data_IF_302808078598
#
_entry.id   IF_302808078598
#
_cell.length_a   1.000
_cell.length_b   1.000
_cell.length_c   1.000
_cell.angle_alpha   90.00
_cell.angle_beta   90.00
_cell.angle_gamma   90.00
#
_symmetry.space_group_name_H-M   'P 1'
#
loop_
_entity.id
_entity.type
_entity.pdbx_description
1 polymer ?
#
# COMPACT_ATOMS: atom_id res chain seq x y z
N UNK A 1 56.72 -14.22 -17.43
CA UNK A 1 57.08 -14.17 -18.72
C UNK A 1 58.56 -13.82 -18.91
N UNK A 2 59.27 -12.43 -18.28
CA UNK A 2 61.04 -12.35 -18.62
C UNK A 2 61.93 -13.45 -17.97
N UNK A 3 62.02 -14.09 -17.08
CA UNK A 3 62.67 -14.90 -16.06
C UNK A 3 62.91 -15.78 -17.51
N UNK A 4 62.14 -16.72 -18.16
CA UNK A 4 62.51 -17.96 -18.84
C UNK A 4 63.98 -17.59 -20.25
N UNK A 5 62.99 -16.56 -20.94
CA UNK A 5 63.78 -15.80 -22.02
C UNK A 5 65.09 -14.93 -21.75
N UNK A 6 65.26 -15.03 -20.41
CA UNK A 6 66.92 -14.96 -19.89
C UNK A 6 67.67 -15.74 -19.50
N UNK A 7 67.01 -16.88 -19.51
CA UNK A 7 68.00 -18.29 -18.78
C UNK A 7 68.01 -19.42 -20.31
N UNK A 8 67.41 -18.84 -21.11
CA UNK A 8 67.36 -19.30 -22.14
C UNK A 8 67.69 -18.88 -23.74
N UNK A 9 69.17 -19.51 -23.97
CA UNK A 9 69.60 -18.73 -25.45
C UNK A 9 69.10 -18.59 -26.36
N UNK A 10 67.68 -19.58 -26.39
CA UNK A 10 66.70 -19.68 -27.75
C UNK A 10 65.48 -19.64 -27.59
N UNK A 11 65.30 -18.74 -26.56
CA UNK A 11 63.53 -18.38 -26.28
C UNK A 11 63.43 -17.11 -26.49
N UNK A 12 62.53 -17.07 -27.49
CA UNK A 12 61.76 -15.76 -28.22
C UNK A 12 60.62 -14.93 -26.92
N UNK A 13 61.32 -13.86 -26.81
CA UNK A 13 60.51 -13.38 -25.92
C UNK A 13 58.97 -12.92 -26.22
N UNK A 14 58.67 -12.83 -27.59
CA UNK A 14 57.46 -12.83 -27.62
C UNK A 14 56.67 -14.11 -27.37
N UNK A 15 57.07 -15.39 -27.66
CA UNK A 15 56.51 -16.95 -27.27
C UNK A 15 56.08 -16.88 -25.99
N UNK A 16 57.14 -16.37 -24.77
CA UNK A 16 56.73 -16.10 -23.77
C UNK A 16 56.09 -15.53 -23.11
N UNK A 17 55.80 -14.04 -24.24
CA UNK A 17 54.27 -12.92 -23.96
C UNK A 17 53.34 -13.59 -23.95
N UNK A 18 53.11 -14.27 -25.12
CA UNK A 18 51.51 -14.82 -25.33
C UNK A 18 51.23 -16.09 -24.42
N UNK A 19 52.19 -16.89 -24.05
CA UNK A 19 52.01 -18.28 -23.08
C UNK A 19 51.99 -17.31 -21.45
N UNK A 20 52.63 -16.09 -21.46
CA UNK A 20 51.80 -15.42 -20.39
C UNK A 20 50.48 -14.96 -20.35
N UNK A 21 49.98 -14.27 -21.54
CA UNK A 21 48.72 -13.90 -21.67
C UNK A 21 47.71 -14.91 -21.70
N UNK A 22 47.98 -16.16 -22.27
CA UNK A 22 47.11 -16.77 -22.01
C UNK A 22 47.58 -17.42 -20.85
N UNK A 23 48.17 -17.65 -20.01
CA UNK A 23 48.04 -18.28 -19.46
C UNK A 23 46.85 -17.21 -17.86
N UNK A 24 46.97 -15.92 -18.13
CA UNK A 24 46.80 -14.90 -17.42
C UNK A 24 44.76 -14.87 -17.73
N UNK A 25 44.71 -15.16 -19.18
CA UNK A 25 43.55 -15.34 -19.63
C UNK A 25 42.96 -16.56 -19.11
N UNK A 26 43.12 -17.79 -19.53
CA UNK A 26 42.89 -19.02 -19.00
C UNK A 26 42.47 -18.97 -17.26
N UNK A 27 43.74 -18.57 -16.78
CA UNK A 27 43.81 -18.36 -14.75
C UNK A 27 42.32 -17.18 -14.37
N UNK A 28 41.79 -16.61 -15.38
CA UNK A 28 40.67 -15.47 -15.06
C UNK A 28 39.20 -16.41 -14.57
N UNK A 29 38.81 -16.21 -13.52
CA UNK A 29 37.19 -16.66 -13.49
C UNK A 29 36.58 -16.22 -14.30
N UNK A 30 36.35 -15.83 -15.25
CA UNK A 30 35.64 -14.76 -16.21
C UNK A 30 34.05 -15.55 -16.24
N UNK A 31 34.12 -16.84 -16.22
CA UNK A 31 32.77 -17.47 -16.21
C UNK A 31 31.90 -17.20 -14.80
N UNK A 32 32.71 -17.13 -13.77
CA UNK A 32 32.31 -16.55 -12.47
C UNK A 32 32.29 -15.63 -12.16
N UNK A 33 32.58 -14.66 -12.79
CA UNK A 33 32.67 -12.70 -12.65
C UNK A 33 31.60 -12.89 -13.69
N UNK A 34 31.51 -13.01 -14.72
CA UNK A 34 29.98 -12.92 -15.72
C UNK A 34 28.70 -13.63 -14.88
N UNK A 35 28.70 -14.72 -15.08
CA UNK A 35 27.19 -15.05 -14.86
C UNK A 35 26.74 -14.83 -13.50
N UNK A 36 27.79 -15.03 -12.24
CA UNK A 36 26.90 -14.20 -11.21
C UNK A 36 25.86 -13.14 -11.06
N UNK A 37 26.46 -12.10 -12.15
CA UNK A 37 25.87 -10.69 -12.23
C UNK A 37 24.96 -11.06 -13.42
N UNK A 38 24.67 -12.05 -13.93
CA UNK A 38 23.77 -12.05 -15.16
C UNK A 38 22.97 -13.00 -14.67
N UNK A 39 23.13 -13.56 -13.68
CA UNK A 39 22.31 -14.48 -13.05
C UNK A 39 21.31 -13.39 -12.09
N UNK A 40 21.56 -12.51 -11.54
CA UNK A 40 21.27 -11.58 -10.82
C UNK A 40 20.00 -10.77 -11.77
N UNK A 41 20.64 -10.12 -12.51
CA UNK A 41 19.69 -9.62 -13.24
C UNK A 41 18.95 -10.79 -14.40
N UNK A 42 18.88 -11.51 -14.57
CA UNK A 42 18.24 -12.63 -15.19
C UNK A 42 16.38 -12.65 -13.87
N UNK A 43 17.13 -12.97 -12.47
CA UNK A 43 16.00 -12.98 -11.55
C UNK A 43 15.70 -11.96 -11.42
N UNK A 44 16.08 -10.37 -11.26
CA UNK A 44 15.38 -9.51 -11.37
C UNK A 44 14.39 -9.35 -12.35
N UNK A 45 14.72 -9.29 -13.85
CA UNK A 45 13.78 -8.88 -14.79
C UNK A 45 13.19 -9.77 -14.75
N UNK A 46 13.19 -11.44 -14.57
CA UNK A 46 11.41 -12.18 -14.45
C UNK A 46 11.04 -11.78 -13.08
N UNK A 47 11.21 -11.33 -12.26
CA UNK A 47 10.53 -10.76 -10.86
C UNK A 47 9.57 -9.18 -11.68
N UNK A 48 10.29 -8.73 -12.34
CA UNK A 48 10.02 -7.37 -12.78
C UNK A 48 8.97 -7.74 -13.97
N UNK A 49 8.85 -8.40 -14.69
CA UNK A 49 8.25 -8.76 -15.67
C UNK A 49 6.86 -9.32 -14.71
N UNK A 50 6.67 -9.46 -13.70
CA UNK A 50 5.52 -9.82 -13.14
C UNK A 50 5.01 -9.10 -11.72
N UNK A 51 5.25 -8.12 -12.05
CA UNK A 51 4.92 -6.87 -10.96
C UNK A 51 5.93 -6.52 -9.90
N UNK A 52 7.11 -7.60 -9.94
CA UNK A 52 7.25 -7.77 -8.32
C UNK A 52 9.09 -6.93 -8.49
N UNK A 53 9.21 -5.71 -7.96
CA UNK A 53 9.94 -4.87 -7.64
C UNK A 53 10.88 -5.18 -6.70
N UNK A 54 11.81 -5.77 -7.35
CA UNK A 54 13.66 -6.51 -6.55
C UNK A 54 14.44 -5.22 -6.29
N UNK A 55 14.61 -4.66 -5.56
CA UNK A 55 15.80 -3.12 -5.35
C UNK A 55 17.14 -3.58 -5.24
N UNK A 56 17.61 -4.87 -5.62
CA UNK A 56 19.06 -5.20 -5.76
C UNK A 56 19.39 -6.71 -5.43
N UNK A 57 20.13 -7.39 -5.99
CA UNK A 57 20.89 -8.40 -5.80
C UNK A 57 20.64 -9.42 -4.65
N UNK A 58 21.38 -8.20 -3.79
CA UNK A 58 21.71 -8.69 -2.07
C UNK A 58 20.15 -8.86 -1.71
N UNK A 59 19.03 -8.23 -2.32
CA UNK A 59 17.63 -8.72 -1.97
C UNK A 59 17.11 -10.08 -1.86
N UNK A 60 17.58 -10.52 -3.73
CA UNK A 60 17.41 -11.80 -4.16
C UNK A 60 18.14 -12.42 -3.48
N UNK A 61 19.24 -12.63 -2.74
CA UNK A 61 20.26 -13.13 -1.83
C UNK A 61 19.90 -13.78 -0.37
N UNK A 62 18.96 -12.70 0.36
CA UNK A 62 18.62 -12.49 1.07
C UNK A 62 16.90 -13.52 1.57
N UNK A 63 16.56 -13.41 0.31
CA UNK A 63 15.51 -14.41 0.37
C UNK A 63 15.54 -15.27 0.55
N UNK A 64 16.69 -16.26 -0.10
CA UNK A 64 17.37 -17.72 0.03
C UNK A 64 17.27 -18.17 1.51
N UNK A 65 17.36 -17.06 2.48
CA UNK A 65 17.33 -16.98 4.40
C UNK A 65 16.36 -16.82 4.48
N UNK A 66 14.88 -16.81 3.89
CA UNK A 66 13.65 -16.44 5.09
C UNK A 66 13.41 -17.31 5.13
N UNK A 67 13.15 -17.18 6.67
CA UNK A 67 12.24 -18.72 7.45
C UNK A 67 11.10 -18.25 8.05
N UNK A 68 10.40 -16.86 7.68
CA UNK A 68 9.22 -16.46 8.11
C UNK A 68 9.35 -14.93 7.40
N UNK A 69 7.33 -15.19 7.23
CA UNK A 69 6.85 -14.52 6.33
C UNK A 69 5.56 -14.02 7.05
N UNK A 70 5.64 -12.79 7.45
CA UNK A 70 4.46 -11.81 7.76
C UNK A 70 4.00 -10.67 7.12
N UNK A 71 2.50 -11.38 6.89
CA UNK A 71 1.71 -10.56 5.87
C UNK A 71 0.88 -9.23 6.65
N UNK A 72 1.07 -8.07 5.75
CA UNK A 72 -0.39 -7.04 6.35
C UNK A 72 -1.38 -7.37 6.07
N UNK A 73 -2.44 -7.35 6.71
CA UNK A 73 -4.06 -8.01 5.83
C UNK A 73 -4.07 -6.66 4.80
N UNK A 74 -4.46 -5.33 5.56
CA UNK A 74 -5.15 -4.15 4.68
C UNK A 74 -4.35 -4.03 3.46
N UNK A 75 -4.54 -3.56 2.01
CA UNK A 75 -3.99 -3.52 1.03
C UNK A 75 -2.80 -4.64 0.44
N UNK A 76 -2.32 -5.25 1.20
CA UNK A 76 -1.64 -6.52 0.63
C UNK A 76 -2.61 -7.78 0.80
N UNK A 77 -3.40 -8.87 1.42
CA UNK A 77 -4.13 -9.68 1.64
C UNK A 77 -5.38 -9.55 0.53
N UNK A 78 -5.74 -8.10 1.19
CA UNK A 78 -7.04 -7.79 0.76
C UNK A 78 -7.06 -6.19 -0.04
N UNK A 79 -7.95 -6.03 -1.07
CA UNK A 79 -7.79 -4.85 -2.06
C UNK A 79 -7.91 -3.42 -1.56
N UNK A 80 -7.99 -3.35 -0.10
CA UNK A 80 -7.92 -2.44 0.92
C UNK A 80 -9.37 -1.31 0.17
N UNK A 81 -10.63 -1.73 -0.34
CA UNK A 81 -11.27 -1.48 -0.56
C UNK A 81 -12.42 -1.52 0.03
N UNK A 82 -12.69 -0.31 0.73
CA UNK A 82 -14.09 -0.57 1.21
C UNK A 82 -15.71 -0.32 0.55
N UNK A 83 -16.02 -0.83 0.80
CA UNK A 83 -17.64 -0.86 -0.14
C UNK A 83 -18.89 -0.91 1.17
N UNK A 84 -19.50 -0.07 1.02
CA UNK A 84 -20.68 -0.32 2.02
C UNK A 84 -21.84 -1.29 1.50
N UNK A 85 -21.79 -2.16 2.19
CA UNK A 85 -22.28 -3.21 2.56
C UNK A 85 -23.86 -3.44 3.16
N UNK A 86 -24.36 -2.73 3.31
CA UNK A 86 -25.37 -2.74 4.33
C UNK A 86 -26.22 -1.39 4.51
N UNK A 87 -27.18 -0.67 5.31
CA UNK A 87 -27.27 0.88 5.24
C UNK A 87 -29.08 0.35 6.40
N UNK A 88 -28.72 0.41 7.52
CA UNK A 88 -30.19 0.69 8.12
C UNK A 88 -30.12 1.98 8.26
N UNK A 89 -31.31 2.36 8.29
CA UNK A 89 -32.40 3.60 8.57
C UNK A 89 -33.26 3.57 9.78
N UNK A 90 -33.34 5.04 10.24
CA UNK A 90 -33.82 4.49 11.75
C UNK A 90 -35.09 5.96 11.79
N UNK A 91 -36.00 6.23 12.54
CA UNK A 91 -37.36 7.16 12.32
C UNK A 91 -37.92 7.30 10.90
N UNK A 92 -38.14 8.09 10.61
CA UNK A 92 -38.75 8.54 9.28
C UNK A 92 -37.85 8.90 7.94
N UNK A 93 -36.49 8.14 7.78
CA UNK A 93 -35.07 8.41 6.93
C UNK A 93 -35.42 7.25 6.42
N UNK A 94 -34.81 7.60 4.93
CA UNK A 94 -34.76 6.86 3.63
C UNK A 94 -33.24 5.88 3.69
N UNK A 95 -32.57 4.52 3.37
CA UNK A 95 -31.40 4.72 3.07
C UNK A 95 -30.87 5.59 2.36
N UNK A 96 -31.70 5.90 1.45
CA UNK A 96 -31.03 7.17 0.18
C UNK A 96 -30.86 8.07 1.59
N UNK A 97 -31.71 8.35 2.00
CA UNK A 97 -31.12 10.04 3.38
C UNK A 97 -30.03 9.48 3.98
N UNK A 98 -29.87 8.56 4.40
CA UNK A 98 -28.31 8.17 5.68
C UNK A 98 -27.18 8.48 4.73
N UNK A 99 -27.23 7.51 3.67
CA UNK A 99 -26.19 7.59 2.79
C UNK A 99 -25.94 9.15 2.28
N UNK A 100 -26.63 10.09 1.97
CA UNK A 100 -26.77 11.55 1.68
C UNK A 100 -26.19 12.25 2.54
N UNK A 101 -26.58 12.07 3.72
CA UNK A 101 -26.17 13.27 4.76
C UNK A 101 -24.61 12.79 4.81
N UNK A 102 -24.17 10.96 5.35
CA UNK A 102 -23.34 10.86 5.36
C UNK A 102 -21.75 11.09 4.41
N UNK A 103 -22.20 11.08 2.94
CA UNK A 103 -21.87 11.47 1.99
C UNK A 103 -21.28 13.38 1.84
N UNK A 104 -22.55 13.46 2.65
CA UNK A 104 -22.11 15.04 2.60
C UNK A 104 -21.41 15.83 3.84
N UNK A 105 -21.42 14.83 4.81
CA UNK A 105 -20.58 15.45 6.19
C UNK A 105 -19.38 14.60 5.94
N UNK A 106 -18.86 13.66 5.07
CA UNK A 106 -17.78 13.02 4.75
C UNK A 106 -16.83 13.64 3.16
N UNK A 107 -17.49 14.49 2.61
CA UNK A 107 -17.73 15.07 1.29
C UNK A 107 -15.44 15.34 1.42
N UNK A 108 -15.27 15.93 2.25
CA UNK A 108 -13.46 16.66 2.67
C UNK A 108 -13.24 15.57 2.49
N UNK A 109 -13.45 14.74 3.87
CA UNK A 109 -12.55 13.74 4.32
C UNK A 109 -11.86 12.54 3.07
N UNK A 110 -10.77 12.50 3.33
CA UNK A 110 -9.64 11.26 2.54
C UNK A 110 -9.83 10.12 2.78
N UNK A 111 -10.62 9.54 4.13
CA UNK A 111 -10.31 7.87 4.70
C UNK A 111 -11.43 7.46 3.68
N UNK A 112 -10.61 6.58 3.38
CA UNK A 112 -11.03 4.91 2.67
C UNK A 112 -12.29 4.76 2.95
N UNK A 113 -13.21 4.99 3.96
CA UNK A 113 -14.54 4.93 4.14
C UNK A 113 -15.50 5.60 3.87
N UNK A 114 -14.38 7.38 3.61
CA UNK A 114 -15.48 8.12 3.49
C UNK A 114 -15.65 8.42 1.43
N UNK A 115 -14.66 7.58 0.91
CA UNK A 115 -14.81 7.25 -0.49
C UNK A 115 -15.66 6.28 -0.61
N UNK A 116 -15.55 5.07 0.26
CA UNK A 116 -16.97 3.88 0.14
C UNK A 116 -17.99 4.62 0.22
N UNK A 117 -18.11 5.40 1.18
CA UNK A 117 -20.01 5.85 1.37
C UNK A 117 -20.22 7.01 0.12
N UNK A 118 -19.04 8.16 -0.16
CA UNK A 118 -19.38 8.66 -1.39
C UNK A 118 -20.00 8.01 -2.91
N UNK A 119 -18.78 7.24 -3.21
CA UNK A 119 -19.33 6.36 -4.17
C UNK A 119 -20.89 5.24 -4.27
N UNK A 120 -21.01 5.29 -2.66
CA UNK A 120 -22.51 4.90 -3.00
C UNK A 120 -23.67 5.47 -2.54
N UNK A 121 -23.20 6.94 -2.26
CA UNK A 121 -24.74 7.67 -2.56
C UNK A 121 -24.78 8.20 -4.22
N UNK A 122 -25.75 7.86 -4.57
CA UNK A 122 -26.43 8.27 -5.98
C UNK A 122 -26.66 9.51 -6.30
N UNK A 123 -27.14 10.33 -5.39
CA UNK A 123 -27.74 11.67 -5.48
C UNK A 123 -26.59 12.55 -5.59
N UNK A 124 -27.43 13.95 -6.01
CA UNK A 124 -26.05 14.93 -6.21
C UNK A 124 -25.65 15.62 -5.01
N UNK A 125 -24.90 15.60 -4.69
CA UNK A 125 -24.11 16.36 -3.40
C UNK A 125 -24.37 18.04 -3.46
N UNK A 126 -25.02 19.03 -2.75
CA UNK A 126 -25.47 20.33 -2.67
C UNK A 126 -24.43 20.63 -1.69
N UNK A 127 -23.34 21.54 -2.19
CA UNK A 127 -22.22 21.55 -1.58
C UNK A 127 -22.27 23.10 -1.25
N UNK A 128 -23.02 23.79 -0.46
CA UNK A 128 -23.19 24.95 0.19
C UNK A 128 -22.56 25.19 1.61
N UNK A 129 -21.96 26.22 1.91
CA UNK A 129 -21.15 26.46 2.95
C UNK A 129 -21.57 25.84 4.32
N UNK A 130 -20.50 24.87 4.62
CA UNK A 130 -20.60 24.02 6.08
C UNK A 130 -19.27 24.11 6.36
N UNK A 131 -19.68 24.28 7.79
CA UNK A 131 -18.42 23.93 8.95
C UNK A 131 -18.27 22.91 8.94
N UNK A 132 -16.76 22.08 8.55
CA UNK A 132 -16.66 20.64 9.20
C UNK A 132 -15.11 21.01 10.14
N UNK A 133 -15.57 19.60 11.16
CA UNK A 133 -14.63 19.36 12.01
C UNK A 133 -14.40 17.72 11.84
N UNK A 134 -13.38 17.56 11.51
CA UNK A 134 -12.62 15.93 11.56
C UNK A 134 -11.74 15.82 12.73
N UNK A 135 -12.53 15.16 13.49
CA UNK A 135 -11.73 14.06 14.69
C UNK A 135 -10.83 13.04 13.93
N UNK A 136 -9.73 12.57 13.73
CA UNK A 136 -9.03 11.42 13.51
C UNK A 136 -8.77 10.38 14.27
N UNK A 137 -9.76 9.31 14.10
CA UNK A 137 -9.77 7.79 14.17
C UNK A 137 -11.42 8.08 15.26
N UNK A 138 -12.14 9.40 14.83
CA UNK A 138 -13.56 8.96 15.74
C UNK A 138 -14.77 9.39 14.30
N UNK A 139 -14.35 10.22 13.96
CA UNK A 139 -15.35 10.91 12.52
C UNK A 139 -15.61 12.35 12.33
N UNK A 140 -16.54 12.65 11.66
CA UNK A 140 -16.89 14.01 11.33
C UNK A 140 -17.85 14.47 11.33
N UNK A 141 -17.94 15.77 11.86
CA UNK A 141 -19.09 16.78 12.26
C UNK A 141 -18.96 17.48 10.96
N UNK A 142 -20.36 17.68 9.97
CA UNK A 142 -20.54 19.19 9.46
C UNK A 142 -21.49 19.56 10.35
N UNK A 143 -21.68 21.36 9.87
CA UNK A 143 -22.61 21.81 10.65
C UNK A 143 -23.01 23.21 9.57
N UNK A 144 -24.23 23.22 9.50
CA UNK A 144 -24.95 24.36 8.83
C UNK A 144 -26.29 24.97 9.16
N UNK A 145 -26.40 26.31 9.05
CA UNK A 145 -27.73 26.76 9.09
C UNK A 145 -28.51 26.50 10.77
N UNK A 146 -27.94 25.85 11.33
CA UNK A 146 -28.24 25.43 12.46
C UNK A 146 -28.74 23.49 12.69
N UNK A 147 -28.46 23.40 11.56
CA UNK A 147 -28.05 21.55 10.69
C UNK A 147 -27.14 21.35 11.44
N UNK A 148 -26.92 19.82 11.76
CA UNK A 148 -25.92 19.12 12.31
C UNK A 148 -25.57 17.63 11.83
N UNK A 149 -25.12 17.53 11.32
CA UNK A 149 -24.47 16.03 10.42
C UNK A 149 -22.83 15.48 11.53
N UNK A 150 -23.32 14.52 12.29
CA UNK A 150 -22.13 13.80 12.56
C UNK A 150 -22.24 12.40 12.01
N UNK A 151 -21.00 12.22 11.54
CA UNK A 151 -20.80 10.71 11.17
C UNK A 151 -19.44 9.98 11.68
N UNK A 152 -19.52 9.00 12.35
CA UNK A 152 -18.62 8.32 12.65
C UNK A 152 -18.47 7.14 13.77
N UNK A 153 -17.62 6.84 14.28
CA UNK A 153 -17.94 5.52 15.13
C UNK A 153 -19.05 5.93 16.12
N UNK A 154 -19.16 4.76 16.62
CA UNK A 154 -20.46 4.76 18.20
C UNK A 154 -19.82 5.63 19.08
N UNK A 155 -18.47 5.67 19.66
CA UNK A 155 -18.13 6.31 20.35
C UNK A 155 -18.25 7.74 20.27
N UNK A 156 -17.79 8.38 18.98
CA UNK A 156 -17.94 9.54 18.62
C UNK A 156 -19.69 9.93 19.05
N UNK A 157 -21.00 9.61 18.56
CA UNK A 157 -21.65 9.54 18.90
C UNK A 157 -22.29 9.78 20.41
N UNK A 158 -21.72 8.71 21.04
CA UNK A 158 -21.68 9.10 22.48
C UNK A 158 -21.23 10.21 22.50
N UNK A 159 -20.19 10.97 22.81
CA UNK A 159 -19.16 11.56 23.24
C UNK A 159 -19.95 13.07 22.64
N UNK A 160 -21.02 12.94 21.88
CA UNK A 160 -21.92 14.11 20.80
C UNK A 160 -23.25 13.98 21.86
N UNK A 161 -23.38 13.05 23.14
CA UNK A 161 -24.43 13.15 23.88
C UNK A 161 -25.65 12.26 23.16
N UNK A 162 -25.46 11.64 21.72
CA UNK A 162 -26.27 10.67 20.74
C UNK A 162 -26.59 9.43 21.00
N UNK A 163 -27.02 8.99 21.75
CA UNK A 163 -28.11 7.54 22.24
C UNK A 163 -28.22 6.54 20.90
N UNK A 164 -27.63 5.74 20.72
CA UNK A 164 -27.93 4.58 19.88
C UNK A 164 -27.36 3.08 20.68
N UNK A 165 -28.57 2.26 20.10
CA UNK A 165 -28.39 0.50 20.85
C UNK A 165 -27.31 -0.45 19.94
N UNK A 166 -26.51 0.53 19.34
CA UNK A 166 -25.11 -0.37 18.62
C UNK A 166 -24.27 -1.38 19.64
N UNK A 167 -24.51 -2.70 19.57
CA UNK A 167 -23.74 -3.64 19.85
C UNK A 167 -22.19 -3.26 19.76
N UNK A 168 -21.06 -2.81 20.29
CA UNK A 168 -19.85 -2.55 20.13
C UNK A 168 -18.78 -3.86 19.28
N UNK A 169 -19.77 -4.95 19.35
CA UNK A 169 -18.69 -6.54 18.97
C UNK A 169 -18.57 -6.38 17.43
N UNK A 170 -19.29 -6.02 16.09
CA UNK A 170 -19.61 -6.48 15.06
C UNK A 170 -19.31 -5.16 14.29
N UNK A 171 -17.92 -5.76 12.87
CA UNK A 171 -18.03 -4.91 12.22
C UNK A 171 -17.50 -3.29 11.82
N UNK A 172 -16.63 -2.97 10.81
CA UNK A 172 -16.68 -1.55 10.69
C UNK A 172 -17.78 -1.07 10.45
N UNK A 173 -18.26 -0.53 11.39
CA UNK A 173 -20.08 0.77 11.25
C UNK A 173 -19.42 1.59 11.49
N UNK A 174 -20.39 2.31 10.78
CA UNK A 174 -20.45 3.48 10.48
C UNK A 174 -21.95 4.50 10.99
N UNK A 175 -21.83 5.37 12.26
CA UNK A 175 -22.95 5.32 12.64
C UNK A 175 -23.20 7.15 11.66
N UNK A 176 -24.44 7.37 11.73
CA UNK A 176 -24.66 8.59 11.01
C UNK A 176 -25.81 9.30 11.79
N UNK A 177 -25.54 10.52 12.17
CA UNK A 177 -26.83 11.15 13.03
C UNK A 177 -27.02 12.74 12.57
N UNK A 178 -28.41 13.11 12.67
CA UNK A 178 -28.89 14.16 11.98
C UNK A 178 -29.91 14.85 13.35
N UNK A 179 -29.44 16.28 13.64
CA UNK A 179 -29.58 17.06 14.85
C UNK A 179 -29.87 16.40 15.88
N UNK A 180 -28.80 15.61 16.49
CA UNK A 180 -28.84 15.34 17.66
C UNK A 180 -29.59 14.11 17.79
N UNK A 181 -29.94 12.99 16.86
CA UNK A 181 -30.72 11.96 16.60
C UNK A 181 -29.98 10.91 16.05
N UNK A 182 -29.39 10.03 16.12
CA UNK A 182 -29.08 9.13 15.04
C UNK A 182 -30.16 8.47 13.78
N UNK A 183 -30.00 8.41 12.48
CA UNK A 183 -30.36 7.90 11.44
C UNK A 183 -30.47 6.94 10.58
#
# INVERSE_FOLDING_TARGET
AFLPPLLIEEALLSEWFKRSLVFLVVSCPCALVVSIPLSFFGGIGGASRRGILVKGGNFLEALNRVDTIVFDKTGTLTHGNFHVTHVEAYEDFSREDVLKFAALAEYYSNHPIAYAIKQSNKEPLVLNEMVYEERAGYGVRATRDGIEIVVGNARFLEEQGIHHSLNHEDKAVVCVAYNAKMI
#
